data_IF_043845559005
#
_entry.id   IF_043845559005
#
_cell.length_a   1.000
_cell.length_b   1.000
_cell.length_c   1.000
_cell.angle_alpha   90.00
_cell.angle_beta   90.00
_cell.angle_gamma   90.00
#
_symmetry.space_group_name_H-M   'P 1'
#
loop_
_entity.id
_entity.type
_entity.pdbx_description
1 polymer ?
#
# COMPACT_ATOMS: atom_id res chain seq x y z
N UNK A 1 26.68 -31.37 29.69
CA UNK A 1 26.13 -32.47 29.11
C UNK A 1 24.72 -31.69 28.94
N UNK A 2 24.14 -30.65 28.79
CA UNK A 2 23.87 -30.32 27.07
C UNK A 2 23.52 -31.41 27.12
N UNK A 3 21.86 -31.33 26.54
CA UNK A 3 21.66 -30.99 25.61
C UNK A 3 19.74 -31.22 25.29
N UNK A 4 18.53 -30.05 24.65
CA UNK A 4 17.97 -29.83 24.22
C UNK A 4 16.32 -29.67 25.54
N UNK A 5 16.10 -28.25 25.16
CA UNK A 5 14.84 -27.52 26.25
C UNK A 5 13.23 -28.00 25.60
N UNK A 6 12.19 -27.83 25.81
CA UNK A 6 10.95 -28.34 25.89
C UNK A 6 10.55 -27.24 25.35
N UNK A 7 11.09 -26.45 24.11
CA UNK A 7 10.99 -25.08 23.50
C UNK A 7 10.15 -25.50 22.43
N UNK A 8 9.14 -26.29 22.31
CA UNK A 8 8.68 -26.39 20.83
C UNK A 8 7.21 -25.71 20.97
N UNK A 9 6.82 -24.66 21.93
CA UNK A 9 5.18 -24.23 21.93
C UNK A 9 5.48 -22.81 22.13
N UNK A 10 6.90 -21.92 21.35
CA UNK A 10 6.29 -20.62 21.07
C UNK A 10 7.18 -20.02 20.12
N UNK A 11 6.71 -20.33 19.11
CA UNK A 11 7.71 -19.86 17.62
C UNK A 11 6.76 -19.72 16.57
N UNK A 12 5.11 -19.40 16.31
CA UNK A 12 4.26 -19.32 15.11
C UNK A 12 3.51 -18.51 15.75
N UNK A 13 3.71 -16.78 16.63
CA UNK A 13 2.77 -16.09 16.95
C UNK A 13 3.05 -14.67 16.66
N UNK A 14 4.49 -14.34 16.65
CA UNK A 14 5.14 -12.89 16.99
C UNK A 14 5.65 -12.04 15.54
N UNK A 15 5.54 -12.53 14.21
CA UNK A 15 5.25 -11.64 13.04
C UNK A 15 4.45 -10.86 12.82
N UNK A 16 2.77 -11.30 13.04
CA UNK A 16 1.44 -10.50 12.85
C UNK A 16 1.42 -9.50 13.85
N UNK A 17 1.81 -9.54 14.41
CA UNK A 17 1.10 -8.37 15.79
C UNK A 17 1.88 -6.86 15.44
N UNK A 18 2.65 -6.61 14.67
CA UNK A 18 2.97 -5.24 14.04
C UNK A 18 1.97 -4.57 13.20
N UNK A 19 1.30 -5.50 12.42
CA UNK A 19 0.37 -4.53 11.67
C UNK A 19 -1.15 -4.09 12.02
N UNK A 20 -1.86 -4.78 12.79
CA UNK A 20 -3.08 -4.65 13.11
C UNK A 20 -3.48 -3.45 13.79
N UNK A 21 -2.70 -2.84 14.45
CA UNK A 21 -3.16 -2.20 15.55
C UNK A 21 -3.47 -0.26 15.22
N UNK A 22 -2.24 -0.10 13.77
CA UNK A 22 -2.08 1.26 13.28
C UNK A 22 -2.89 1.99 12.20
N UNK A 23 -4.03 0.95 11.10
CA UNK A 23 -4.70 1.52 10.09
C UNK A 23 -5.68 2.19 10.42
N UNK A 24 -6.70 1.78 11.82
CA UNK A 24 -7.37 2.72 12.50
C UNK A 24 -7.19 4.19 12.39
N UNK A 25 -6.63 4.80 12.60
CA UNK A 25 -5.86 6.00 12.68
C UNK A 25 -5.27 6.72 11.67
N UNK A 26 -5.44 6.30 10.44
CA UNK A 26 -5.20 6.99 9.02
C UNK A 26 -6.65 7.65 9.13
N UNK A 27 -5.96 9.18 8.03
CA UNK A 27 -7.52 9.83 8.16
C UNK A 27 -7.36 9.24 6.46
N UNK A 28 -8.43 8.61 5.96
CA UNK A 28 -8.64 8.22 4.71
C UNK A 28 -9.76 9.16 4.33
N UNK A 29 -9.35 10.16 3.02
CA UNK A 29 -10.58 11.04 3.05
C UNK A 29 -11.60 9.92 1.71
N UNK A 30 -12.59 10.69 2.08
CA UNK A 30 -13.81 9.96 1.27
C UNK A 30 -13.56 10.95 -0.52
N UNK A 31 -14.50 9.50 -0.93
CA UNK A 31 -14.21 9.77 -2.48
C UNK A 31 -15.34 8.92 -3.09
N UNK A 32 -15.93 9.68 -4.56
CA UNK A 32 -17.11 9.49 -5.23
C UNK A 32 -16.71 8.13 -5.47
N UNK A 33 -18.11 7.45 -6.20
CA UNK A 33 -17.79 6.15 -6.98
C UNK A 33 -17.17 6.29 -8.22
N UNK A 34 -17.07 7.50 -8.77
CA UNK A 34 -16.10 7.77 -10.17
C UNK A 34 -14.65 7.82 -10.09
N UNK A 35 -14.27 8.34 -8.76
CA UNK A 35 -13.19 8.38 -8.13
C UNK A 35 -12.35 7.33 -7.82
N UNK A 36 -13.35 6.62 -7.08
CA UNK A 36 -12.88 5.05 -6.60
C UNK A 36 -12.56 4.73 -7.76
N UNK A 37 -13.94 4.59 -8.98
CA UNK A 37 -13.54 3.32 -10.32
C UNK A 37 -12.46 3.76 -10.98
N UNK A 38 -11.57 5.73 -11.23
CA UNK A 38 -10.70 5.87 -11.69
C UNK A 38 -9.39 5.39 -11.07
N UNK A 39 -9.35 5.18 -9.49
CA UNK A 39 -7.86 5.08 -9.04
C UNK A 39 -8.23 3.27 -9.40
N UNK A 40 -8.76 3.10 -8.85
CA UNK A 40 -9.22 1.33 -9.52
C UNK A 40 -8.56 0.72 -10.63
N UNK A 41 -9.49 1.44 -11.53
CA UNK A 41 -8.81 0.87 -13.10
C UNK A 41 -7.03 0.85 -13.41
N UNK A 42 -6.46 2.38 -12.65
CA UNK A 42 -5.45 2.35 -12.81
C UNK A 42 -4.44 1.03 -12.35
N UNK A 43 -4.60 0.75 -11.08
CA UNK A 43 -4.36 -0.34 -10.12
C UNK A 43 -4.55 -1.29 -10.91
N UNK A 44 -5.66 -1.90 -11.59
CA UNK A 44 -5.71 -2.99 -12.09
C UNK A 44 -4.96 -2.80 -13.42
N UNK A 45 -4.68 -1.30 -14.32
CA UNK A 45 -3.21 -1.67 -15.28
C UNK A 45 -1.65 -2.06 -14.47
N UNK A 46 -1.87 -1.50 -13.58
CA UNK A 46 -0.16 -1.58 -12.82
C UNK A 46 0.05 -3.01 -12.18
N UNK A 47 -1.01 -3.91 -11.53
CA UNK A 47 -1.38 -5.55 -11.65
C UNK A 47 -0.82 -6.17 -13.03
N UNK A 48 -1.89 -5.75 -13.69
CA UNK A 48 -1.68 -6.47 -15.03
C UNK A 48 -0.54 -6.45 -15.72
N UNK A 49 0.43 -5.15 -15.50
CA UNK A 49 1.51 -4.64 -16.09
C UNK A 49 2.60 -5.86 -15.01
N UNK A 50 2.45 -6.07 -14.05
CA UNK A 50 3.71 -6.97 -13.19
C UNK A 50 3.46 -8.31 -13.19
N UNK A 51 2.05 -8.98 -13.74
CA UNK A 51 1.64 -10.18 -13.76
C UNK A 51 2.28 -10.59 -15.06
N UNK A 52 1.92 -9.39 -16.09
CA UNK A 52 3.14 -9.76 -17.21
C UNK A 52 4.24 -10.22 -17.27
N UNK A 53 4.77 -8.79 -16.40
CA UNK A 53 6.65 -9.00 -16.60
C UNK A 53 7.08 -8.41 -14.88
N UNK A 54 7.23 -9.24 -13.94
CA UNK A 54 7.49 -8.36 -12.45
C UNK A 54 8.34 -7.35 -12.46
N UNK A 55 9.10 -6.95 -13.58
CA UNK A 55 10.36 -6.11 -13.39
C UNK A 55 9.69 -5.04 -14.71
N UNK A 56 8.09 -4.71 -15.00
CA UNK A 56 7.25 -3.71 -15.59
C UNK A 56 7.77 -2.34 -15.49
N UNK A 57 8.26 -1.19 -15.71
CA UNK A 57 7.94 -0.10 -14.94
C UNK A 57 6.75 0.36 -15.58
N UNK A 58 6.13 0.60 -13.61
CA UNK A 58 4.73 1.09 -13.98
C UNK A 58 4.76 2.83 -13.04
N UNK A 59 6.24 3.21 -13.35
CA UNK A 59 5.96 4.78 -12.67
C UNK A 59 4.76 5.78 -13.25
N UNK A 60 4.41 5.60 -14.40
CA UNK A 60 3.59 6.61 -14.62
C UNK A 60 2.71 6.23 -14.50
N UNK A 61 1.81 5.03 -14.11
CA UNK A 61 0.57 4.76 -13.80
C UNK A 61 0.36 4.89 -12.37
N UNK A 62 1.50 4.64 -11.38
CA UNK A 62 1.90 5.01 -9.78
C UNK A 62 1.79 6.79 -9.96
N UNK A 63 2.68 7.72 -10.26
CA UNK A 63 2.28 8.94 -10.44
C UNK A 63 1.25 9.38 -10.51
N UNK A 64 -0.13 8.87 -11.78
CA UNK A 64 -1.54 9.10 -11.77
C UNK A 64 -2.15 8.84 -10.19
N UNK A 65 -1.54 7.85 -10.05
CA UNK A 65 -2.46 6.88 -8.37
C UNK A 65 -1.84 8.36 -7.40
N UNK A 66 -0.58 8.52 -7.31
CA UNK A 66 0.00 9.68 -6.27
C UNK A 66 -1.02 10.95 -6.89
N UNK A 67 -1.14 11.72 -7.86
CA UNK A 67 -1.99 12.62 -8.46
C UNK A 67 -3.21 12.60 -8.02
N UNK A 68 -3.81 11.70 -8.41
CA UNK A 68 -5.38 11.43 -8.11
C UNK A 68 -5.54 11.13 -6.59
N UNK A 69 -4.92 10.91 -5.77
CA UNK A 69 -4.79 10.51 -4.30
C UNK A 69 -4.89 11.34 -3.31
N UNK A 70 -3.56 12.09 -3.43
CA UNK A 70 -3.51 13.53 -3.16
C UNK A 70 -4.04 14.73 -3.47
N UNK A 71 -5.27 14.44 -4.37
CA UNK A 71 -6.58 15.67 -4.65
C UNK A 71 -7.56 15.26 -3.78
N UNK A 72 -7.78 13.71 -3.18
CA UNK A 72 -8.95 13.62 -2.35
C UNK A 72 -7.70 14.02 -0.88
N UNK A 73 -7.16 14.24 -0.62
CA UNK A 73 -6.50 14.58 0.64
C UNK A 73 -6.14 16.34 0.11
N UNK A 74 -6.66 17.04 -0.56
CA UNK A 74 -6.45 18.15 -0.98
C UNK A 74 -5.18 19.05 -1.10
N UNK A 75 -4.39 17.83 -1.21
CA UNK A 75 -2.78 19.00 -1.09
C UNK A 75 -2.56 19.50 -1.86
N UNK A 76 -1.97 20.16 -1.86
CA UNK A 76 -1.64 21.89 -2.33
C UNK A 76 0.06 21.46 -3.69
N UNK A 77 -0.06 21.94 -4.94
CA UNK A 77 0.94 21.45 -5.98
C UNK A 77 2.48 21.28 -5.24
N UNK A 78 2.61 22.06 -4.10
CA UNK A 78 4.20 22.08 -3.28
C UNK A 78 4.17 21.34 -2.67
N UNK A 79 2.75 20.70 -2.20
CA UNK A 79 2.62 19.31 -1.17
C UNK A 79 2.86 17.95 -1.60
N UNK A 80 2.52 18.09 -3.12
CA UNK A 80 2.42 16.66 -3.88
C UNK A 80 3.98 16.78 -4.58
N UNK A 81 4.78 17.98 -4.75
CA UNK A 81 6.23 17.80 -5.26
C UNK A 81 6.97 16.70 -3.98
N UNK A 82 6.67 17.11 -2.79
CA UNK A 82 7.23 16.29 -1.48
C UNK A 82 7.06 14.50 -2.13
N UNK A 83 6.28 14.35 -2.94
CA UNK A 83 5.95 12.67 -2.67
C UNK A 83 6.70 12.25 -4.31
N UNK A 84 7.78 12.63 -4.47
CA UNK A 84 8.59 12.58 -5.15
C UNK A 84 8.91 12.78 -6.73
#
# INVERSE_FOLDING_TARGET
MDSASPRVRTLLNDTTRGLTASTKSLPIPPATPEQQAAIAGLVEQVLAAKAAAPAADTQALEQQIDAAVAALYGLTAAEVALLG
#
